data_IF_307379242619
#
_entry.id   IF_307379242619
#
_cell.length_a   1.000
_cell.length_b   1.000
_cell.length_c   1.000
_cell.angle_alpha   90.00
_cell.angle_beta   90.00
_cell.angle_gamma   90.00
#
_symmetry.space_group_name_H-M   'P 1'
#
loop_
_entity.id
_entity.type
_entity.pdbx_description
1 polymer ?
#
# COMPACT_ATOMS: atom_id res chain seq x y z
N UNK A 1 20.24 24.86 6.88
CA UNK A 1 19.59 23.75 7.15
C UNK A 1 20.33 23.03 6.16
N UNK A 2 20.35 21.43 6.18
CA UNK A 2 20.44 20.67 5.13
C UNK A 2 19.41 20.19 4.79
N UNK A 3 18.91 20.16 3.83
CA UNK A 3 18.25 18.84 3.40
C UNK A 3 18.81 17.90 2.14
N UNK A 4 17.89 16.74 2.46
CA UNK A 4 18.34 15.97 1.71
C UNK A 4 17.37 16.00 0.83
N UNK A 5 17.81 15.97 -0.69
CA UNK A 5 16.82 15.69 -2.49
C UNK A 5 17.02 14.39 -3.15
N UNK A 6 17.93 13.45 -2.68
CA UNK A 6 18.06 12.45 -3.00
C UNK A 6 17.91 11.33 -2.31
N UNK A 7 16.82 10.41 -2.72
CA UNK A 7 15.71 9.17 -2.26
C UNK A 7 16.44 7.81 -2.70
N UNK A 8 16.52 7.32 -1.87
CA UNK A 8 16.94 5.44 -2.24
C UNK A 8 16.01 4.08 -2.14
N UNK A 9 14.88 4.69 -1.36
CA UNK A 9 13.76 3.52 -1.37
C UNK A 9 12.64 2.97 -2.96
N UNK A 10 11.90 4.10 -3.40
CA UNK A 10 10.81 4.50 -4.13
C UNK A 10 11.30 4.30 -5.51
N UNK A 11 10.25 3.99 -6.07
CA UNK A 11 10.25 4.26 -7.59
C UNK A 11 10.26 5.13 -8.10
N UNK A 12 11.00 5.92 -9.23
CA UNK A 12 10.90 7.32 -9.30
C UNK A 12 9.30 7.84 -9.98
N UNK A 13 8.42 7.29 -10.66
CA UNK A 13 6.65 7.73 -10.82
C UNK A 13 6.54 7.88 -9.05
N UNK A 14 6.43 7.05 -8.28
CA UNK A 14 6.05 7.54 -6.66
C UNK A 14 7.12 8.34 -5.91
N UNK A 15 7.98 8.90 -6.36
CA UNK A 15 8.50 9.68 -5.99
C UNK A 15 8.54 11.18 -6.33
N UNK A 16 8.11 11.33 -7.98
CA UNK A 16 7.79 12.16 -8.87
C UNK A 16 6.31 12.38 -8.18
N UNK A 17 4.84 11.79 -7.73
CA UNK A 17 3.97 11.90 -7.15
C UNK A 17 4.43 12.65 -5.62
N UNK A 18 5.06 12.48 -4.56
CA UNK A 18 5.01 12.56 -3.55
C UNK A 18 5.96 14.02 -3.77
N UNK A 19 7.28 13.82 -4.58
CA UNK A 19 7.79 15.31 -4.32
C UNK A 19 6.74 16.60 -5.00
N UNK A 20 6.29 16.44 -5.72
CA UNK A 20 5.27 17.41 -6.49
C UNK A 20 4.51 17.46 -4.98
N UNK A 21 3.53 16.94 -4.35
CA UNK A 21 2.91 17.23 -3.42
C UNK A 21 3.30 17.98 -2.43
N UNK A 22 4.74 17.34 -1.57
CA UNK A 22 5.06 17.78 -0.23
C UNK A 22 6.63 18.80 -0.08
N UNK A 23 7.03 18.50 -1.54
CA UNK A 23 8.22 18.91 -1.78
C UNK A 23 9.00 19.74 -2.55
N UNK A 24 7.84 20.02 -3.09
CA UNK A 24 7.70 21.45 -4.63
C UNK A 24 8.58 20.46 -5.48
N UNK A 25 8.61 19.66 -5.66
CA UNK A 25 9.74 18.50 -6.75
C UNK A 25 11.09 18.83 -6.29
N UNK A 26 11.35 18.61 -5.75
CA UNK A 26 12.74 18.75 -4.64
C UNK A 26 13.43 17.78 -4.66
N UNK A 27 12.36 16.65 -4.48
CA UNK A 27 13.22 15.31 -3.84
C UNK A 27 13.39 14.38 -5.39
N UNK A 28 14.80 13.47 -5.75
CA UNK A 28 14.82 12.76 -6.92
C UNK A 28 15.13 11.54 -6.40
N UNK A 29 14.75 10.36 -6.91
CA UNK A 29 15.37 8.80 -7.05
C UNK A 29 16.72 8.95 -7.22
N UNK A 30 17.54 8.23 -6.98
CA UNK A 30 18.90 8.25 -6.97
C UNK A 30 18.87 6.81 -7.90
N UNK A 31 19.75 7.25 -9.48
CA UNK A 31 19.93 6.73 -10.35
C UNK A 31 20.44 5.16 -10.65
N UNK A 32 20.99 4.13 -9.52
CA UNK A 32 21.34 2.84 -9.41
C UNK A 32 19.72 2.47 -9.22
N UNK A 33 18.72 3.40 -8.15
CA UNK A 33 17.42 3.09 -7.71
C UNK A 33 16.57 2.79 -8.46
N UNK A 34 16.45 3.38 -9.79
CA UNK A 34 15.75 4.23 -11.06
C UNK A 34 15.77 3.16 -11.98
N UNK A 35 17.12 2.67 -11.96
CA UNK A 35 17.49 1.23 -12.97
C UNK A 35 16.89 0.43 -12.15
N UNK A 36 16.95 -0.12 -11.33
CA UNK A 36 15.95 -1.31 -10.87
C UNK A 36 15.02 -1.15 -10.69
N UNK A 37 14.20 0.01 -10.56
CA UNK A 37 13.07 0.08 -10.20
C UNK A 37 12.16 -0.11 -11.33
N UNK A 38 11.83 -0.77 -12.14
CA UNK A 38 11.59 -0.66 -13.46
C UNK A 38 9.73 -1.11 -14.20
N UNK A 39 9.06 -1.26 -12.76
CA UNK A 39 7.90 -2.03 -12.69
C UNK A 39 6.46 -1.29 -13.19
N UNK A 40 5.73 -1.66 -14.62
CA UNK A 40 5.01 -0.51 -15.38
C UNK A 40 4.03 0.07 -14.64
N UNK A 41 3.53 -0.38 -13.38
CA UNK A 41 2.52 0.24 -12.42
C UNK A 41 2.75 0.17 -10.97
N UNK A 42 3.89 1.12 -10.38
CA UNK A 42 3.93 0.91 -9.45
C UNK A 42 3.25 1.54 -8.79
N UNK A 43 2.44 2.19 -9.09
CA UNK A 43 1.18 2.51 -8.37
C UNK A 43 -0.38 2.57 -8.98
N UNK A 44 -1.16 2.15 -8.41
CA UNK A 44 -2.51 2.06 -8.82
C UNK A 44 -3.88 2.72 -8.04
N UNK A 45 -4.34 3.25 -8.56
CA UNK A 45 -5.17 3.80 -7.45
C UNK A 45 -6.56 2.23 -7.62
N UNK A 46 -7.45 2.00 -6.87
CA UNK A 46 -8.30 0.89 -6.90
C UNK A 46 -9.74 1.74 -6.53
N UNK A 47 -10.92 1.60 -7.32
CA UNK A 47 -11.94 2.04 -6.85
C UNK A 47 -12.99 0.85 -6.16
N UNK A 48 -13.00 1.45 -4.99
CA UNK A 48 -13.78 -0.16 -4.53
C UNK A 48 -15.26 0.09 -4.03
N UNK A 49 -16.51 0.00 -4.75
CA UNK A 49 -17.79 0.21 -4.38
C UNK A 49 -18.14 -0.65 -2.78
N UNK A 50 -17.96 0.29 -2.12
CA UNK A 50 -18.38 -0.13 -0.56
C UNK A 50 -19.00 1.08 0.01
N UNK A 51 -19.26 0.42 1.21
CA UNK A 51 -20.02 1.10 2.33
C UNK A 51 -19.15 1.04 3.71
N UNK A 52 -19.11 1.96 4.59
CA UNK A 52 -18.27 1.96 5.80
C UNK A 52 -19.27 1.43 6.64
N UNK A 53 -18.95 0.59 7.74
CA UNK A 53 -19.61 0.34 9.03
C UNK A 53 -18.80 0.63 10.49
N UNK A 54 -19.52 1.82 11.31
CA UNK A 54 -19.11 1.97 12.55
C UNK A 54 -19.41 0.96 13.28
N UNK A 55 -17.93 0.77 13.82
CA UNK A 55 -17.71 -0.22 15.60
C UNK A 55 -18.55 0.61 16.31
N UNK A 56 -19.36 0.59 16.70
CA UNK A 56 -19.76 1.35 18.29
C UNK A 56 -18.96 1.04 19.19
N UNK A 57 -18.09 -0.09 19.47
CA UNK A 57 -17.84 -0.23 20.86
C UNK A 57 -16.23 0.67 21.19
N UNK A 58 -15.66 1.36 19.83
CA UNK A 58 -14.64 1.71 19.19
C UNK A 58 -14.77 3.11 18.52
N UNK A 59 -15.77 3.59 17.97
CA UNK A 59 -15.95 4.92 17.02
C UNK A 59 -15.03 4.37 15.95
N UNK A 60 -14.86 3.30 15.92
CA UNK A 60 -13.69 3.02 14.58
C UNK A 60 -14.42 2.75 13.48
N UNK A 61 -14.14 2.18 12.58
CA UNK A 61 -14.67 2.12 11.28
C UNK A 61 -14.36 1.27 9.66
N UNK A 62 -14.95 0.18 9.44
CA UNK A 62 -14.69 -1.12 8.75
C UNK A 62 -15.49 -0.97 6.93
N UNK A 63 -14.70 -1.46 5.98
CA UNK A 63 -15.19 -1.20 5.47
C UNK A 63 -14.72 -2.86 4.43
N UNK A 64 -16.02 -3.29 4.40
CA UNK A 64 -16.19 -5.04 4.04
C UNK A 64 -15.49 -5.30 2.61
N UNK A 65 -16.03 -4.57 1.92
CA UNK A 65 -15.71 -4.41 0.06
C UNK A 65 -14.45 -4.17 0.05
N UNK A 66 -13.71 -3.32 0.58
CA UNK A 66 -12.19 -3.00 0.50
C UNK A 66 -11.52 -4.19 1.33
N UNK A 67 -11.68 -4.88 2.47
CA UNK A 67 -11.22 -6.14 3.06
C UNK A 67 -10.97 -7.30 1.62
N UNK A 68 -12.41 -7.64 0.93
CA UNK A 68 -12.18 -8.38 -0.14
C UNK A 68 -11.65 -7.81 -1.37
N UNK A 69 -11.58 -6.82 -1.74
CA UNK A 69 -10.40 -5.90 -2.82
C UNK A 69 -9.00 -6.27 -2.37
N UNK A 70 -8.42 -5.92 -1.07
CA UNK A 70 -7.66 -5.85 -1.04
C UNK A 70 -7.07 -7.93 -0.77
N UNK A 71 -8.02 -8.55 -0.43
CA UNK A 71 -7.63 -10.43 -0.53
C UNK A 71 -7.71 -10.66 -2.06
N UNK A 72 -7.99 -10.07 -3.12
CA UNK A 72 -8.41 -10.43 -4.37
C UNK A 72 -6.96 -9.70 -5.23
N UNK A 73 -6.52 -8.78 -4.54
CA UNK A 73 -5.31 -8.13 -4.95
C UNK A 73 -4.20 -8.96 -4.25
N UNK A 74 -3.99 -9.25 -3.03
CA UNK A 74 -3.44 -10.12 -2.57
C UNK A 74 -2.94 -11.66 -3.02
N UNK A 75 -3.83 -11.70 -3.41
CA UNK A 75 -3.83 -13.29 -3.91
C UNK A 75 -3.25 -12.78 -5.67
N UNK A 76 -3.51 -11.99 -6.29
CA UNK A 76 -3.17 -11.49 -7.81
C UNK A 76 -1.60 -11.50 -7.57
N UNK A 77 -1.25 -10.57 -6.72
CA UNK A 77 0.22 -10.21 -6.12
C UNK A 77 1.18 -11.43 -5.86
N UNK A 78 0.60 -12.04 -5.27
CA UNK A 78 1.49 -13.54 -4.38
C UNK A 78 1.59 -14.59 -5.84
N UNK A 79 0.57 -14.45 -6.65
CA UNK A 79 0.56 -15.71 -7.44
C UNK A 79 1.26 -15.34 -8.66
N UNK A 80 1.30 -13.62 -8.72
CA UNK A 80 2.44 -13.16 -10.06
C UNK A 80 4.02 -12.81 -9.38
N UNK A 81 3.82 -12.89 -8.41
CA UNK A 81 5.27 -12.54 -7.46
C UNK A 81 5.80 -12.79 -6.17
N UNK A 82 5.59 -14.33 -6.14
CA UNK A 82 5.88 -15.46 -4.93
C UNK A 82 7.03 -14.73 -4.17
N UNK A 83 7.68 -14.19 -4.36
CA UNK A 83 8.70 -13.76 -3.37
C UNK A 83 8.98 -12.02 -3.30
N UNK A 84 7.72 -11.63 -3.46
CA UNK A 84 7.49 -10.43 -2.83
C UNK A 84 7.33 -10.03 -1.04
N UNK A 85 7.91 -9.48 -0.65
CA UNK A 85 7.28 -8.79 0.86
C UNK A 85 5.99 -7.87 0.78
N UNK A 86 4.72 -8.25 1.24
CA UNK A 86 3.77 -7.24 1.10
C UNK A 86 3.26 -6.57 2.43
N UNK A 87 3.09 -5.08 2.54
CA UNK A 87 2.44 -5.04 3.50
C UNK A 87 0.96 -4.10 3.12
N UNK A 88 0.12 -4.45 4.12
CA UNK A 88 -1.37 -3.58 4.06
C UNK A 88 -1.09 -2.80 5.07
N UNK A 89 -1.52 -1.34 4.96
CA UNK A 89 -1.57 -0.65 5.93
C UNK A 89 -2.84 0.28 6.10
N UNK A 90 -3.74 1.04 7.01
CA UNK A 90 -5.15 0.86 6.96
C UNK A 90 -4.99 2.01 8.50
N UNK A 91 -5.69 3.25 8.31
CA UNK A 91 -5.47 4.02 9.70
C UNK A 91 -6.90 3.51 11.14
N UNK A 92 -7.96 2.35 10.71
CA UNK A 92 -9.11 2.44 11.34
C UNK A 92 -8.60 1.18 11.74
N UNK A 93 -8.52 1.02 13.38
CA UNK A 93 -8.25 -0.45 14.11
C UNK A 93 -9.16 -1.15 13.77
N UNK A 94 -10.70 -1.04 13.27
CA UNK A 94 -11.45 -1.91 13.09
C UNK A 94 -11.34 -2.72 11.83
N UNK A 95 -10.92 -1.82 10.69
CA UNK A 95 -10.71 -2.03 9.24
C UNK A 95 -8.87 -3.27 9.69
N UNK A 96 -8.29 -2.58 10.44
CA UNK A 96 -7.10 -3.31 10.74
C UNK A 96 -7.56 -4.90 11.40
N UNK A 97 -8.59 -4.80 12.27
CA UNK A 97 -8.48 -6.31 12.73
C UNK A 97 -9.52 -7.08 11.77
N UNK A 98 -10.37 -6.41 11.22
CA UNK A 98 -11.59 -7.00 9.98
C UNK A 98 -10.03 -8.04 8.53
N UNK A 99 -9.15 -6.99 8.62
CA UNK A 99 -7.92 -7.15 7.35
C UNK A 99 -6.66 -8.40 8.12
N UNK A 100 -6.63 -8.08 9.50
CA UNK A 100 -6.14 -9.48 10.03
C UNK A 100 -6.43 -10.59 10.50
N UNK A 101 -7.63 -10.47 10.68
CA UNK A 101 -9.06 -11.79 10.50
C UNK A 101 -8.62 -12.71 9.28
N UNK A 102 -9.20 -12.13 8.36
CA UNK A 102 -9.33 -12.63 7.33
C UNK A 102 -7.94 -13.01 6.61
N UNK A 103 -6.81 -12.25 6.40
CA UNK A 103 -5.49 -12.91 6.36
C UNK A 103 -4.60 -13.79 6.89
N UNK A 104 -5.08 -14.23 8.23
CA UNK A 104 -4.92 -15.17 8.94
C UNK A 104 -5.43 -16.74 8.62
N UNK A 105 -7.10 -16.33 7.67
CA UNK A 105 -7.64 -17.38 7.31
C UNK A 105 -7.19 -17.73 6.38
N UNK A 106 -7.02 -16.79 4.98
CA UNK A 106 -6.69 -17.52 3.78
C UNK A 106 -5.63 -17.26 3.40
N UNK A 107 -4.02 -16.76 4.44
CA UNK A 107 -3.09 -16.67 4.09
C UNK A 107 -1.98 -17.88 5.42
N UNK A 108 -2.56 -18.58 5.85
CA UNK A 108 -1.74 -19.15 6.82
C UNK A 108 -0.23 -19.26 7.22
N UNK A 109 0.14 -18.92 5.88
CA UNK A 109 1.99 -19.75 5.82
C UNK A 109 1.89 -18.30 6.08
N UNK A 110 1.53 -17.06 5.81
CA UNK A 110 2.26 -15.78 6.10
C UNK A 110 2.24 -15.14 7.25
N UNK A 111 3.47 -14.93 8.06
CA UNK A 111 3.52 -15.01 9.39
C UNK A 111 3.25 -13.45 9.55
#
# INVERSE_FOLDING_TARGET
EHCVTTQYRMHPQICQMISRLFYSGAVTTDEAVASLRTHALPLLWCDVLGEELECRQDNSYVNMAEVQAVLDMLTQLQLAHPLWRIAVLTYYKAQLQALAERLCTEFPDIP
#
